data_IF_695452792584
#
_entry.id   IF_695452792584
#
_cell.length_a   1.000
_cell.length_b   1.000
_cell.length_c   1.000
_cell.angle_alpha   90.00
_cell.angle_beta   90.00
_cell.angle_gamma   90.00
#
_symmetry.space_group_name_H-M   'P 1'
#
loop_
_entity.id
_entity.type
_entity.pdbx_description
1 polymer ?
#
# COMPACT_ATOMS: atom_id res chain seq x y z
N UNK A 1 -11.22 1.50 23.98
CA UNK A 1 -11.84 1.38 23.10
C UNK A 1 -11.30 1.88 21.87
N UNK A 2 -10.80 0.68 21.01
CA UNK A 2 -10.27 0.83 19.88
C UNK A 2 -11.22 0.84 18.68
N UNK A 3 -11.38 1.79 17.45
CA UNK A 3 -12.16 1.30 16.69
C UNK A 3 -11.45 0.85 15.88
N UNK A 4 -12.51 -0.24 15.01
CA UNK A 4 -12.04 -0.62 13.81
C UNK A 4 -11.36 -0.26 13.33
N UNK A 5 -10.49 0.17 12.56
CA UNK A 5 -9.70 0.74 11.10
C UNK A 5 -10.64 0.30 10.16
N UNK A 6 -11.25 0.93 9.26
CA UNK A 6 -12.16 1.11 8.38
C UNK A 6 -11.22 0.05 6.98
N UNK A 7 -12.00 -1.32 6.65
CA UNK A 7 -11.16 -1.76 5.56
C UNK A 7 -10.41 -0.99 4.30
N UNK A 8 -9.39 -1.57 3.97
CA UNK A 8 -8.49 -0.65 2.57
C UNK A 8 -9.23 -0.73 1.37
N UNK A 9 -9.45 0.22 0.57
CA UNK A 9 -10.34 0.11 -0.34
C UNK A 9 -11.21 1.93 -0.28
N UNK A 10 -12.43 1.65 1.14
CA UNK A 10 -13.35 2.76 1.62
C UNK A 10 -12.95 4.04 2.37
N UNK A 11 -11.27 3.64 2.79
CA UNK A 11 -11.40 4.84 4.38
C UNK A 11 -10.86 5.89 3.82
N UNK A 12 -10.70 6.29 2.53
CA UNK A 12 -10.68 7.88 2.15
C UNK A 12 -11.96 7.88 1.35
N UNK A 13 -13.13 7.47 1.30
CA UNK A 13 -14.65 7.64 0.71
C UNK A 13 -14.77 8.76 0.82
N UNK A 14 -14.80 9.16 2.07
CA UNK A 14 -15.62 10.41 2.55
C UNK A 14 -14.67 12.15 2.26
N UNK A 15 -13.28 11.92 1.60
CA UNK A 15 -12.38 12.52 1.60
C UNK A 15 -11.95 13.35 0.10
N UNK A 16 -11.77 14.13 0.07
CA UNK A 16 -10.85 14.48 -1.31
C UNK A 16 -9.56 14.96 -1.48
N UNK A 17 -9.02 14.54 -2.29
CA UNK A 17 -7.35 15.47 -2.53
C UNK A 17 -7.90 17.04 -3.43
N UNK A 18 -7.31 17.64 -2.68
CA UNK A 18 -7.72 19.69 -4.09
C UNK A 18 -5.91 19.81 -3.87
N UNK A 19 -5.43 19.53 -5.34
CA UNK A 19 -4.44 20.57 -5.67
C UNK A 19 -4.12 21.97 -6.10
N UNK A 20 -3.63 22.40 -5.53
CA UNK A 20 -3.63 24.22 -5.28
C UNK A 20 -2.20 24.21 -6.55
N UNK A 21 -2.86 25.08 -7.56
CA UNK A 21 -2.18 25.57 -8.74
C UNK A 21 -1.06 26.57 -8.02
N UNK A 22 0.42 25.91 -8.52
CA UNK A 22 1.39 27.15 -8.62
C UNK A 22 0.90 28.56 -9.30
N UNK A 23 0.06 29.86 -8.80
CA UNK A 23 -0.61 30.88 -9.91
C UNK A 23 0.62 31.76 -9.72
N UNK A 24 1.42 32.15 -10.58
CA UNK A 24 2.68 33.02 -10.47
C UNK A 24 2.41 34.22 -11.09
N UNK A 25 2.15 35.53 -9.79
CA UNK A 25 1.19 36.58 -9.56
C UNK A 25 0.91 37.14 -11.21
N UNK A 26 -0.39 37.83 -10.59
CA UNK A 26 -0.76 38.79 -11.71
C UNK A 26 -1.80 38.61 -12.63
N UNK A 27 -2.72 39.09 -12.42
CA UNK A 27 -4.20 39.89 -13.32
C UNK A 27 -5.01 39.11 -13.76
N UNK A 28 -6.33 39.54 -13.33
CA UNK A 28 -7.53 38.57 -13.18
C UNK A 28 -8.35 38.03 -14.71
N UNK A 29 -8.50 37.37 -14.81
CA UNK A 29 -9.13 36.23 -15.45
C UNK A 29 -9.94 34.93 -15.30
N UNK A 30 -10.85 34.83 -15.04
CA UNK A 30 -11.39 33.54 -15.22
C UNK A 30 -10.76 32.64 -15.99
N UNK A 31 -10.41 31.17 -15.37
CA UNK A 31 -10.80 29.94 -16.46
C UNK A 31 -9.48 29.02 -15.54
N UNK A 32 -10.84 27.55 -14.81
CA UNK A 32 -9.90 26.56 -14.53
C UNK A 32 -10.07 26.04 -13.02
N UNK A 33 -11.33 26.85 -12.33
CA UNK A 33 -11.65 25.70 -11.28
C UNK A 33 -12.45 24.82 -11.50
N UNK A 34 -11.31 23.54 -10.84
CA UNK A 34 -11.92 22.70 -10.65
C UNK A 34 -12.70 22.84 -8.99
N UNK A 35 -14.17 22.82 -9.66
CA UNK A 35 -14.90 23.13 -8.58
C UNK A 35 -14.74 22.16 -7.04
N UNK A 36 -14.29 23.17 -5.81
CA UNK A 36 -14.37 22.46 -4.39
C UNK A 36 -15.79 21.83 -4.36
N UNK A 37 -15.61 20.29 -3.99
CA UNK A 37 -16.98 19.63 -4.23
C UNK A 37 -17.88 20.96 -3.04
N UNK A 38 -18.84 20.93 -2.50
CA UNK A 38 -19.97 21.32 -1.56
C UNK A 38 -19.40 20.86 -0.24
N UNK A 39 -18.89 20.62 0.09
CA UNK A 39 -18.67 19.76 1.73
C UNK A 39 -16.87 20.00 2.00
N UNK A 40 -16.52 21.47 2.79
CA UNK A 40 -15.34 21.36 3.53
C UNK A 40 -14.52 20.07 3.88
N UNK A 41 -14.81 18.83 3.66
CA UNK A 41 -14.00 17.67 3.77
C UNK A 41 -12.82 17.73 2.79
N UNK A 42 -11.54 17.53 3.19
CA UNK A 42 -10.78 17.42 1.99
C UNK A 42 -9.53 17.94 2.11
N UNK A 43 -8.51 17.22 1.73
CA UNK A 43 -6.89 17.80 1.93
C UNK A 43 -6.27 18.71 0.68
N UNK A 44 -6.28 19.87 1.05
CA UNK A 44 -5.68 21.07 0.64
C UNK A 44 -3.97 21.41 0.64
N UNK A 45 -3.67 20.64 -1.02
CA UNK A 45 -2.01 20.84 -1.05
C UNK A 45 -1.22 21.56 -2.19
N UNK A 46 -0.17 22.06 -2.03
CA UNK A 46 0.05 22.30 -3.28
C UNK A 46 0.91 21.18 -3.91
N UNK A 47 1.01 21.60 -5.66
CA UNK A 47 1.41 20.35 -5.95
C UNK A 47 3.08 19.95 -5.81
N UNK A 48 3.64 20.35 -5.12
CA UNK A 48 5.14 19.81 -4.29
C UNK A 48 4.80 19.28 -3.59
N UNK A 49 4.10 19.44 -2.59
CA UNK A 49 3.25 18.92 -1.43
C UNK A 49 3.15 17.38 -1.64
N UNK A 50 2.20 17.55 -2.57
CA UNK A 50 1.61 16.06 -3.24
C UNK A 50 2.16 15.01 -3.71
N UNK A 51 3.31 15.99 -4.64
CA UNK A 51 4.53 15.32 -5.48
C UNK A 51 5.24 14.49 -4.02
N UNK A 52 5.62 15.19 -2.68
CA UNK A 52 6.31 14.72 -2.05
C UNK A 52 5.77 13.41 -1.12
N UNK A 53 4.40 13.71 -0.97
CA UNK A 53 3.13 12.63 -0.48
C UNK A 53 3.33 11.04 -0.85
N UNK A 54 3.02 11.96 -1.97
CA UNK A 54 3.22 10.26 -3.62
C UNK A 54 4.40 9.64 -3.45
N UNK A 55 5.54 10.08 -3.37
CA UNK A 55 6.95 9.63 -3.31
C UNK A 55 7.30 8.90 -1.94
N UNK A 56 7.04 9.94 -0.72
CA UNK A 56 6.72 8.70 0.23
C UNK A 56 5.96 7.77 0.05
N UNK A 57 5.18 7.61 -0.19
CA UNK A 57 3.84 6.54 -0.12
C UNK A 57 4.02 5.35 -0.66
N UNK A 58 4.17 5.70 -2.21
CA UNK A 58 5.35 4.69 -3.28
C UNK A 58 6.33 4.08 -2.36
N UNK A 59 7.51 4.58 -2.23
CA UNK A 59 8.64 3.99 -1.32
C UNK A 59 7.78 3.30 0.15
N UNK A 60 7.06 3.65 1.43
CA UNK A 60 6.30 2.45 1.73
C UNK A 60 5.69 1.40 1.83
N UNK A 61 4.78 1.65 0.24
CA UNK A 61 4.33 0.94 -0.37
C UNK A 61 5.28 -0.34 -0.70
N UNK A 62 6.08 0.17 -1.49
CA UNK A 62 7.56 -0.67 -1.99
C UNK A 62 8.02 -1.34 -0.72
N UNK A 63 8.46 -1.15 0.56
CA UNK A 63 8.98 -1.47 1.58
C UNK A 63 8.05 -2.39 2.24
N UNK A 64 6.56 -2.24 2.32
CA UNK A 64 5.83 -3.50 2.88
C UNK A 64 5.39 -4.73 2.05
N UNK A 65 5.22 -4.45 0.53
CA UNK A 65 5.20 -5.45 -0.24
C UNK A 65 7.05 -6.10 -0.22
N UNK A 66 8.35 -5.63 -0.24
CA UNK A 66 9.39 -6.25 0.09
C UNK A 66 9.40 -7.02 1.18
N UNK A 67 8.90 -6.51 2.39
CA UNK A 67 8.53 -7.35 3.86
C UNK A 67 7.46 -8.55 4.10
N UNK A 68 6.50 -8.63 2.75
CA UNK A 68 5.38 -9.66 2.79
C UNK A 68 6.12 -11.24 2.70
N UNK A 69 6.68 -11.72 2.03
CA UNK A 69 7.65 -12.76 1.58
C UNK A 69 8.16 -12.92 3.12
N UNK A 70 8.78 -12.42 3.78
CA UNK A 70 9.47 -12.58 5.00
C UNK A 70 8.65 -12.75 6.46
N UNK A 71 7.86 -11.99 6.27
CA UNK A 71 6.56 -11.76 7.11
C UNK A 71 5.68 -12.93 6.75
N UNK A 72 5.28 -13.90 5.71
CA UNK A 72 4.43 -14.61 5.18
C UNK A 72 5.53 -15.97 5.53
N UNK A 73 6.72 -16.28 5.27
CA UNK A 73 8.08 -17.35 5.46
C UNK A 73 7.53 -17.64 7.61
N UNK A 74 8.01 -16.33 8.26
CA UNK A 74 7.43 -16.39 9.76
C UNK A 74 6.15 -16.89 10.05
N UNK A 75 4.68 -17.00 9.33
CA UNK A 75 4.10 -17.98 9.92
C UNK A 75 3.96 -19.60 9.56
N UNK A 76 5.22 -19.60 9.06
CA UNK A 76 5.18 -21.00 8.61
C UNK A 76 6.42 -22.15 9.61
N UNK A 77 7.21 -21.09 11.01
CA UNK A 77 8.01 -21.39 11.28
C UNK A 77 7.28 -22.99 12.29
N UNK A 78 8.55 -23.67 12.26
CA UNK A 78 8.24 -25.04 13.07
C UNK A 78 9.07 -24.72 14.61
N UNK A 79 8.72 -25.89 15.49
CA UNK A 79 8.96 -25.91 16.66
C UNK A 79 10.80 -25.82 16.57
N UNK A 80 11.94 -25.32 17.52
CA UNK A 80 12.98 -26.18 17.48
C UNK A 80 13.11 -27.30 17.71
N UNK A 81 12.17 -27.84 18.70
CA UNK A 81 12.46 -29.89 19.16
C UNK A 81 10.89 -30.04 19.68
N UNK A 82 10.78 -31.23 19.58
CA UNK A 82 9.12 -31.90 19.98
C UNK A 82 9.17 -32.06 21.64
N UNK A 83 9.06 -30.85 22.38
CA UNK A 83 8.62 -30.74 23.63
C UNK A 83 7.90 -29.99 24.16
N UNK A 84 7.22 -29.80 25.17
CA UNK A 84 6.10 -29.11 25.63
C UNK A 84 6.07 -27.34 25.40
N UNK A 85 7.55 -27.12 25.80
CA UNK A 85 7.83 -25.62 25.95
C UNK A 85 8.11 -25.48 24.71
N UNK A 86 9.06 -25.59 23.60
CA UNK A 86 9.21 -25.52 21.88
C UNK A 86 7.81 -25.08 21.62
N UNK A 87 7.02 -26.37 21.61
CA UNK A 87 5.68 -26.41 20.66
C UNK A 87 4.68 -25.44 21.25
N UNK A 88 4.32 -25.02 23.06
CA UNK A 88 3.48 -24.09 23.48
C UNK A 88 4.21 -22.86 23.04
N UNK A 89 5.28 -22.58 23.07
CA UNK A 89 6.03 -21.54 22.28
C UNK A 89 5.51 -20.79 21.08
N UNK A 90 5.83 -21.99 19.82
CA UNK A 90 5.60 -21.53 18.35
C UNK A 90 3.95 -21.53 17.85
N UNK A 91 3.57 -21.97 19.01
CA UNK A 91 1.92 -22.09 19.04
C UNK A 91 1.47 -20.48 19.33
N UNK A 92 2.00 -19.76 20.02
CA UNK A 92 2.22 -18.28 20.17
C UNK A 92 2.70 -17.65 19.35
N UNK A 93 3.47 -17.92 18.55
CA UNK A 93 3.93 -17.17 17.28
C UNK A 93 3.29 -17.22 15.83
N UNK A 94 3.00 -18.70 15.74
CA UNK A 94 2.27 -19.22 14.42
C UNK A 94 0.71 -19.03 14.56
N UNK A 95 0.54 -19.82 15.65
CA UNK A 95 -1.20 -20.31 16.00
C UNK A 95 -1.20 -21.83 16.53
N UNK A 96 -1.94 -21.53 16.88
CA UNK A 96 -2.09 -23.55 17.14
C UNK A 96 -3.96 -24.06 16.03
N UNK A 97 -4.16 -23.36 15.20
CA UNK A 97 -5.29 -23.89 14.40
C UNK A 97 -6.21 -23.22 14.87
N UNK A 98 -6.96 -22.89 16.13
CA UNK A 98 -7.91 -22.64 16.58
C UNK A 98 -7.72 -20.48 16.65
N UNK A 99 -6.49 -20.23 16.99
CA UNK A 99 -6.33 -18.93 16.85
C UNK A 99 -5.10 -18.84 16.10
N UNK A 100 -4.72 -17.40 15.60
CA UNK A 100 -4.23 -16.98 14.91
C UNK A 100 -2.70 -16.50 15.75
N UNK A 101 -1.20 -17.06 15.72
CA UNK A 101 -0.28 -16.66 16.74
C UNK A 101 0.40 -15.20 16.26
N UNK A 102 1.20 -14.48 16.96
CA UNK A 102 1.63 -13.01 16.72
C UNK A 102 2.14 -13.20 14.86
N UNK A 103 2.57 -13.96 14.50
CA UNK A 103 3.21 -13.67 13.02
C UNK A 103 2.16 -13.89 12.04
N UNK A 104 0.92 -14.15 11.97
CA UNK A 104 -0.43 -14.15 11.12
C UNK A 104 -1.03 -12.96 11.85
N UNK A 105 -1.23 -11.94 12.76
CA UNK A 105 -1.70 -11.29 13.30
C UNK A 105 -0.65 -9.83 12.58
N UNK A 106 0.58 -10.01 12.34
CA UNK A 106 1.62 -8.84 12.02
C UNK A 106 1.48 -8.99 10.69
N UNK A 107 1.78 -10.34 9.68
CA UNK A 107 1.29 -10.40 8.40
C UNK A 107 0.23 -9.71 8.05
N UNK A 108 -1.10 -9.91 8.72
CA UNK A 108 -2.33 -9.18 8.25
C UNK A 108 -2.61 -7.88 8.08
N UNK A 109 -1.70 -7.08 9.33
CA UNK A 109 -1.42 -6.10 9.83
C UNK A 109 -0.41 -5.25 8.55
N UNK A 110 0.60 -6.00 7.78
CA UNK A 110 1.14 -5.31 6.84
C UNK A 110 0.27 -5.68 5.56
N UNK A 111 0.05 -6.31 5.15
CA UNK A 111 -1.40 -6.42 4.08
C UNK A 111 -2.29 -5.51 4.17
N UNK A 112 -3.01 -5.59 5.42
CA UNK A 112 -3.92 -4.21 5.22
C UNK A 112 -3.58 -2.77 5.08
N UNK A 113 -1.96 -2.59 5.61
CA UNK A 113 -1.43 -1.11 5.45
C UNK A 113 -0.81 -0.61 4.24
N UNK A 114 -0.44 -1.96 3.55
CA UNK A 114 -0.37 -2.04 1.87
C UNK A 114 -1.18 -1.41 0.83
N UNK A 115 -2.88 -1.97 1.44
CA UNK A 115 -3.89 -2.04 1.05
C UNK A 115 -4.37 -0.30 0.90
N UNK A 116 -4.30 0.27 2.66
CA UNK A 116 -4.01 1.70 2.59
C UNK A 116 -3.34 2.48 1.91
N UNK A 117 -1.64 2.01 1.31
CA UNK A 117 -1.08 2.71 0.81
C UNK A 117 -1.06 2.73 -0.88
N UNK A 118 -1.80 1.76 -1.36
CA UNK A 118 -2.85 1.88 -2.49
C UNK A 118 -3.51 2.77 -2.92
N UNK A 119 -4.43 3.02 -1.85
CA UNK A 119 -5.05 3.26 -1.83
C UNK A 119 -5.11 4.83 -1.82
N UNK A 120 -4.17 5.57 -1.05
CA UNK A 120 -3.56 6.30 -1.71
C UNK A 120 -2.63 7.54 -2.38
N UNK A 121 -2.23 6.38 -2.60
CA UNK A 121 -1.24 6.22 -4.29
C UNK A 121 -1.83 7.14 -5.30
N UNK A 122 -3.26 5.93 -5.39
CA UNK A 122 -4.30 6.18 -6.77
C UNK A 122 -4.84 7.60 -6.53
N UNK A 123 -5.51 8.09 -5.20
CA UNK A 123 -5.58 9.35 -4.97
C UNK A 123 -4.79 10.23 -5.20
N UNK A 124 -4.02 10.49 -5.09
CA UNK A 124 -3.30 11.35 -5.04
C UNK A 124 -2.48 11.40 -6.58
N UNK A 125 -2.35 10.27 -7.49
CA UNK A 125 -2.16 10.16 -8.66
C UNK A 125 -3.26 10.88 -9.34
N UNK A 126 -4.54 10.42 -9.15
CA UNK A 126 -5.82 11.14 -9.74
C UNK A 126 -5.94 12.30 -9.40
N UNK A 127 -5.80 12.87 -8.21
CA UNK A 127 -5.39 14.16 -8.09
C UNK A 127 -3.97 15.22 -8.64
N UNK A 128 -3.21 14.52 -8.85
CA UNK A 128 -2.34 15.21 -9.60
C UNK A 128 -2.50 15.37 -11.20
N UNK A 129 -3.55 14.56 -11.69
CA UNK A 129 -3.75 14.25 -13.20
C UNK A 129 -2.64 12.96 -13.86
N UNK A 130 -1.95 12.48 -12.83
CA UNK A 130 -0.70 11.68 -13.83
C UNK A 130 -1.88 10.27 -13.90
N UNK A 131 -1.82 9.89 -14.74
CA UNK A 131 -2.55 8.87 -15.38
C UNK A 131 -1.90 7.20 -14.37
N UNK A 132 -2.30 6.83 -13.90
CA UNK A 132 -2.31 5.80 -13.13
C UNK A 132 -0.76 5.08 -14.05
N UNK A 133 0.19 4.66 -13.70
CA UNK A 133 1.59 4.21 -14.00
C UNK A 133 1.08 2.73 -13.61
N UNK A 134 1.27 2.27 -14.86
CA UNK A 134 0.25 1.31 -15.00
C UNK A 134 1.29 -0.12 -15.07
N UNK A 135 2.61 0.09 -14.75
CA UNK A 135 3.61 -0.39 -15.02
C UNK A 135 3.97 -1.43 -13.81
N UNK A 136 3.21 -1.95 -13.06
CA UNK A 136 3.12 -3.17 -12.66
C UNK A 136 3.10 -4.38 -13.19
N UNK A 137 2.57 -4.64 -14.05
CA UNK A 137 2.00 -5.63 -15.28
C UNK A 137 3.23 -5.78 -16.01
N UNK A 138 4.40 -5.00 -16.32
CA UNK A 138 5.62 -5.25 -17.16
C UNK A 138 6.33 -6.16 -16.43
N UNK A 139 6.88 -5.77 -14.71
CA UNK A 139 7.64 -6.69 -14.31
C UNK A 139 6.98 -8.22 -13.90
N UNK A 140 5.79 -8.37 -14.15
CA UNK A 140 5.45 -9.88 -14.30
C UNK A 140 5.76 -10.70 -15.52
N UNK A 141 5.28 -9.99 -16.75
CA UNK A 141 5.74 -10.16 -17.80
C UNK A 141 7.06 -10.49 -18.15
N UNK A 142 8.21 -9.62 -17.85
CA UNK A 142 9.40 -10.16 -17.82
C UNK A 142 10.06 -11.42 -17.20
N UNK A 143 9.55 -11.46 -16.49
CA UNK A 143 9.49 -12.97 -15.24
C UNK A 143 9.12 -14.27 -15.42
N UNK A 144 7.78 -14.12 -16.49
CA UNK A 144 7.58 -15.40 -17.43
C UNK A 144 8.24 -15.07 -18.93
N UNK A 145 8.88 -14.21 -19.35
CA UNK A 145 9.80 -14.59 -20.18
C UNK A 145 10.93 -15.08 -19.99
N UNK A 146 11.60 -14.55 -19.34
CA UNK A 146 13.07 -15.65 -18.84
C UNK A 146 12.83 -16.82 -18.15
N UNK A 147 11.80 -17.29 -17.86
CA UNK A 147 11.58 -18.75 -17.41
C UNK A 147 10.86 -19.21 -18.90
N UNK A 148 10.87 -18.97 -20.32
CA UNK A 148 10.51 -19.74 -21.53
C UNK A 148 11.94 -19.45 -22.47
N UNK A 149 12.86 -19.23 -22.29
CA UNK A 149 14.09 -19.12 -23.01
C UNK A 149 15.30 -20.10 -22.51
N UNK A 150 14.79 -21.38 -21.49
CA UNK A 150 15.51 -22.36 -21.09
C UNK A 150 15.47 -23.39 -22.71
N UNK A 151 15.30 -23.49 -23.26
CA UNK A 151 15.40 -24.54 -24.41
C UNK A 151 16.20 -23.70 -25.97
N UNK A 152 16.92 -24.61 -25.80
CA UNK A 152 18.22 -24.99 -27.20
C UNK A 152 19.50 -25.33 -27.05
N UNK A 153 19.63 -26.63 -27.30
CA UNK A 153 20.97 -27.22 -27.70
C UNK A 153 22.13 -27.43 -26.59
N UNK A 154 22.03 -28.96 -26.72
CA UNK A 154 23.14 -30.38 -26.07
C UNK A 154 22.27 -31.44 -26.55
#
# INVERSE_FOLDING_TARGET
>A
MTQPAPAPGNWLSDVGFHILGDQPGGGGGASGGSAAPASGQGFSLSRDEALSMLNQAKGIRDDLWNLLPTAEGLTHLKPPADEPASNSYNALLVGNGQKAGAFRYGLGHIQREHGYLVELIGRLEDALGLMHEGDEQAGIAVKQSASNDGGLAG
#
